data_IF_164714918501
#
_entry.id   IF_164714918501
#
_cell.length_a   1.000
_cell.length_b   1.000
_cell.length_c   1.000
_cell.angle_alpha   90.00
_cell.angle_beta   90.00
_cell.angle_gamma   90.00
#
_symmetry.space_group_name_H-M   'P 1'
#
loop_
_entity.id
_entity.type
_entity.pdbx_description
1 polymer ?
#
# COMPACT_ATOMS: atom_id res chain seq x y z
N UNK A 1 9.74 -19.43 8.58
CA UNK A 1 8.37 -20.45 8.22
C UNK A 1 8.15 -21.26 9.04
N UNK A 2 7.52 -21.12 10.01
CA UNK A 2 6.76 -22.57 10.76
C UNK A 2 5.58 -22.73 10.41
N UNK A 3 5.61 -23.72 9.38
CA UNK A 3 4.33 -24.09 8.65
C UNK A 3 3.00 -24.44 10.11
N UNK A 4 2.15 -24.86 10.49
CA UNK A 4 1.38 -25.17 11.14
C UNK A 4 1.72 -27.02 10.79
N UNK A 5 1.84 -27.73 11.52
CA UNK A 5 1.48 -29.01 11.28
C UNK A 5 -0.13 -29.45 10.85
N UNK A 6 -0.43 -29.59 9.54
CA UNK A 6 -1.68 -30.17 8.98
C UNK A 6 -2.14 -29.39 8.05
N UNK A 7 -1.89 -28.22 7.70
CA UNK A 7 -2.38 -27.42 6.39
C UNK A 7 -1.82 -27.68 5.17
N UNK A 8 -2.70 -27.94 4.11
CA UNK A 8 -2.36 -28.32 2.46
C UNK A 8 -1.74 -26.71 1.99
N UNK A 9 -2.31 -25.24 2.94
CA UNK A 9 -1.54 -24.32 2.25
C UNK A 9 -1.36 -23.54 3.75
N UNK A 10 -0.67 -22.19 3.44
CA UNK A 10 -0.37 -21.44 4.60
C UNK A 10 -1.58 -20.49 5.06
N UNK A 11 -2.39 -20.56 5.73
CA UNK A 11 -3.60 -19.22 6.38
C UNK A 11 -3.13 -18.25 7.07
N UNK A 12 -3.27 -17.09 6.50
CA UNK A 12 -2.39 -16.34 7.92
C UNK A 12 -3.65 -16.10 8.58
N UNK A 13 -2.62 -15.75 9.68
CA UNK A 13 -3.27 -14.95 11.38
C UNK A 13 -4.22 -13.53 10.90
N UNK A 14 -4.52 -13.69 11.95
CA UNK A 14 -5.29 -12.35 12.40
C UNK A 14 -4.52 -11.25 12.04
N UNK A 15 -3.38 -11.29 13.07
CA UNK A 15 -2.52 -9.91 12.73
C UNK A 15 -1.85 -10.06 11.31
N UNK A 16 -1.83 -11.22 10.17
CA UNK A 16 -1.64 -10.91 8.91
C UNK A 16 -2.78 -10.06 8.84
N UNK A 17 -3.83 -10.68 8.46
CA UNK A 17 -4.80 -10.02 8.04
C UNK A 17 -5.23 -8.57 8.19
N UNK A 18 -5.21 -8.10 9.19
CA UNK A 18 -4.86 -6.60 9.91
C UNK A 18 -4.09 -6.05 8.95
N UNK A 19 -2.51 -6.09 9.24
CA UNK A 19 -1.35 -6.03 8.29
C UNK A 19 -2.16 -6.26 6.88
N UNK A 20 -2.85 -6.93 6.11
CA UNK A 20 -3.29 -6.88 4.86
C UNK A 20 -4.33 -5.57 4.60
N UNK A 21 -5.29 -5.59 5.66
CA UNK A 21 -6.28 -4.38 5.58
C UNK A 21 -5.35 -2.81 5.60
N UNK A 22 -4.90 -3.03 6.03
CA UNK A 22 -4.12 -1.42 6.36
C UNK A 22 -2.95 -1.30 5.18
N UNK A 23 -2.38 -2.16 4.90
CA UNK A 23 -1.81 -1.81 3.28
C UNK A 23 -3.00 -1.73 2.42
N UNK A 24 -3.82 -2.80 2.02
CA UNK A 24 -5.04 -2.26 1.23
C UNK A 24 -5.45 -0.74 1.62
N UNK A 25 -5.94 -0.24 2.65
CA UNK A 25 -6.15 1.16 3.03
C UNK A 25 -5.65 2.08 2.40
N UNK A 26 -3.99 1.71 2.35
CA UNK A 26 -3.45 2.66 2.04
C UNK A 26 -2.81 2.75 0.73
N UNK A 27 -3.33 1.86 -0.07
CA UNK A 27 -2.46 1.43 -1.33
C UNK A 27 -3.06 2.11 -2.33
N UNK A 28 -4.15 2.95 -2.62
CA UNK A 28 -4.44 4.24 -3.46
C UNK A 28 -3.11 5.22 -2.76
N UNK A 29 -2.94 5.47 -2.22
CA UNK A 29 -1.95 6.80 -1.64
C UNK A 29 -1.01 6.29 -2.10
N UNK A 30 -0.29 4.90 -1.80
CA UNK A 30 0.83 4.14 -2.68
C UNK A 30 0.87 4.33 -4.12
N UNK A 31 -0.39 4.45 -4.85
CA UNK A 31 0.05 4.33 -5.77
C UNK A 31 0.03 6.09 -6.75
N UNK A 32 -0.83 6.51 -5.99
CA UNK A 32 -0.47 8.23 -6.08
C UNK A 32 0.62 8.93 -5.57
N UNK A 33 1.68 8.18 -4.97
CA UNK A 33 2.80 8.64 -4.85
C UNK A 33 3.47 8.09 -5.58
N UNK A 34 3.70 6.98 -6.11
CA UNK A 34 4.40 5.92 -7.15
C UNK A 34 4.05 7.22 -8.78
N UNK A 35 2.87 7.44 -8.71
CA UNK A 35 2.22 7.92 -10.15
C UNK A 35 3.33 9.59 -10.19
N UNK A 36 3.33 10.45 -8.87
CA UNK A 36 3.57 11.68 -8.91
C UNK A 36 4.92 11.32 -8.84
N UNK A 37 6.25 10.48 -7.86
CA UNK A 37 7.04 10.49 -8.48
C UNK A 37 8.27 10.49 -9.71
N UNK A 38 7.27 9.00 -10.43
CA UNK A 38 7.69 8.91 -11.94
C UNK A 38 7.08 10.18 -12.72
N UNK A 39 6.48 10.95 -12.26
CA UNK A 39 5.93 11.64 -13.69
C UNK A 39 7.19 13.17 -13.18
N UNK A 40 7.32 13.74 -11.58
CA UNK A 40 8.10 14.75 -11.32
C UNK A 40 9.26 14.86 -10.45
N UNK A 41 9.53 13.65 -10.79
CA UNK A 41 11.15 13.51 -9.91
C UNK A 41 12.36 14.28 -9.86
N UNK A 42 12.22 15.24 -10.68
CA UNK A 42 13.30 16.43 -10.96
C UNK A 42 12.47 17.58 -9.97
N UNK A 43 11.18 18.18 -10.45
CA UNK A 43 10.60 19.05 -9.59
C UNK A 43 10.49 18.81 -7.93
N UNK A 44 10.87 17.31 -7.74
CA UNK A 44 10.09 17.13 -6.22
C UNK A 44 11.82 17.35 -5.94
N UNK A 45 12.96 17.00 -6.69
CA UNK A 45 14.16 17.03 -5.98
C UNK A 45 14.75 18.85 -6.20
N UNK A 46 14.20 19.25 -7.33
CA UNK A 46 14.13 21.12 -7.23
C UNK A 46 13.32 21.39 -5.48
N UNK A 47 12.37 21.35 -5.17
CA UNK A 47 11.00 21.27 -3.97
C UNK A 47 11.92 21.29 -3.21
N UNK A 48 12.28 20.27 -2.79
CA UNK A 48 13.76 19.45 -1.47
C UNK A 48 14.76 20.54 -1.32
N UNK A 49 15.40 21.02 -2.40
CA UNK A 49 16.51 22.30 -2.24
C UNK A 49 16.05 23.38 -1.76
N UNK A 50 14.74 23.80 -2.48
CA UNK A 50 14.29 25.02 -2.20
C UNK A 50 13.60 25.14 -1.01
N UNK A 51 12.84 24.17 -0.16
CA UNK A 51 12.45 23.45 1.33
C UNK A 51 13.38 23.76 2.25
N UNK A 52 14.46 23.60 2.09
CA UNK A 52 15.50 23.47 3.03
C UNK A 52 15.97 25.41 2.79
N UNK A 53 15.97 25.85 2.15
CA UNK A 53 16.33 26.94 1.74
C UNK A 53 15.33 28.04 1.98
N UNK A 54 14.17 27.61 2.45
CA UNK A 54 12.70 28.49 2.94
C UNK A 54 13.05 28.44 4.49
N UNK A 55 13.03 26.64 4.84
CA UNK A 55 13.52 26.99 6.48
C UNK A 55 13.87 27.70 7.16
N UNK A 56 14.79 28.70 6.90
CA UNK A 56 15.50 30.05 7.46
C UNK A 56 14.91 30.58 8.39
N UNK A 57 15.25 30.23 9.51
CA UNK A 57 15.23 31.00 10.91
C UNK A 57 15.97 31.32 11.52
N UNK A 58 17.62 31.26 10.95
CA UNK A 58 19.25 31.16 11.97
C UNK A 58 20.08 32.01 10.47
N UNK A 59 21.05 32.27 10.69
CA UNK A 59 22.01 32.83 10.11
C UNK A 59 23.36 31.74 10.00
N UNK A 60 23.39 31.04 11.19
CA UNK A 60 24.53 30.21 11.59
C UNK A 60 24.75 28.76 10.82
N UNK A 61 23.21 28.59 9.81
CA UNK A 61 23.52 26.92 9.30
C UNK A 61 24.34 27.11 8.04
N UNK A 62 25.24 26.33 7.54
CA UNK A 62 26.62 26.56 6.78
C UNK A 62 25.39 25.65 5.98
N UNK A 63 25.95 26.07 4.39
CA UNK A 63 24.79 25.39 3.04
C UNK A 63 25.26 24.30 2.72
N UNK A 64 26.26 23.32 3.49
CA UNK A 64 27.01 21.83 3.21
C UNK A 64 25.54 20.99 3.74
N UNK A 65 25.38 21.68 4.88
CA UNK A 65 24.19 20.65 5.61
C UNK A 65 22.61 20.88 5.22
N UNK A 66 22.54 21.76 4.09
CA UNK A 66 21.46 22.12 3.44
C UNK A 66 21.07 21.15 2.26
N UNK A 67 22.33 21.17 1.37
CA UNK A 67 22.50 19.62 0.32
C UNK A 67 22.11 18.69 0.64
N UNK A 68 23.30 18.43 1.66
CA UNK A 68 23.34 17.10 2.30
C UNK A 68 21.94 16.41 2.83
N UNK A 69 20.63 17.24 3.56
CA UNK A 69 19.27 16.91 3.83
C UNK A 69 18.63 16.66 2.69
N UNK A 70 18.69 17.68 1.41
CA UNK A 70 17.89 17.90 0.40
C UNK A 70 18.13 16.55 -0.37
N UNK A 71 19.20 15.74 0.08
CA UNK A 71 19.96 14.68 -1.06
C UNK A 71 19.35 13.53 -0.13
N UNK A 72 19.37 13.59 1.53
CA UNK A 72 18.67 12.61 2.32
C UNK A 72 17.42 12.42 1.99
N UNK A 73 16.23 12.89 2.08
CA UNK A 73 14.92 13.18 1.76
C UNK A 73 15.05 12.43 0.18
N UNK A 74 15.80 13.37 -0.43
CA UNK A 74 15.65 12.83 -2.84
C UNK A 74 15.61 11.00 -2.04
N UNK A 75 16.90 10.45 -1.81
CA UNK A 75 17.31 9.06 -1.16
C UNK A 75 15.91 8.32 -0.22
N UNK A 76 15.38 9.14 0.44
CA UNK A 76 14.25 8.55 1.11
C UNK A 76 13.24 8.14 0.43
N UNK A 77 12.73 9.27 -0.43
CA UNK A 77 11.80 9.09 -1.82
C UNK A 77 11.70 7.89 -2.69
N UNK A 78 12.80 7.94 -3.09
CA UNK A 78 13.93 6.71 -3.99
C UNK A 78 13.69 4.94 -3.28
N UNK A 79 13.76 5.13 -1.91
CA UNK A 79 13.16 4.11 -1.24
C UNK A 79 12.00 3.55 -0.91
N UNK A 80 11.27 4.64 -0.56
CA UNK A 80 9.74 4.29 -0.19
C UNK A 80 9.27 4.26 -1.60
N UNK A 81 9.41 4.23 -2.73
CA UNK A 81 9.59 3.97 -3.85
C UNK A 81 9.38 2.69 -4.47
N UNK A 82 10.53 2.41 -3.80
CA UNK A 82 10.87 1.38 -4.51
C UNK A 82 9.94 -0.03 -3.45
N UNK A 83 9.80 0.36 -2.34
CA UNK A 83 9.03 -0.41 -1.54
C UNK A 83 7.97 -0.80 -2.15
N UNK A 84 7.03 0.77 -1.97
CA UNK A 84 5.70 1.11 -2.52
C UNK A 84 5.79 0.13 -3.96
N UNK A 85 6.13 0.12 -5.17
CA UNK A 85 6.60 -0.60 -6.49
C UNK A 85 6.53 -2.56 -5.82
N UNK A 86 6.92 -2.96 -5.02
CA UNK A 86 7.25 -4.18 -4.66
C UNK A 86 5.74 -4.29 -3.78
N UNK A 87 5.36 -3.49 -3.12
CA UNK A 87 4.10 -4.56 -2.28
C UNK A 87 2.84 -3.70 -3.34
N UNK A 88 2.87 -2.64 -4.02
CA UNK A 88 1.78 -2.64 -4.90
C UNK A 88 1.64 -3.78 -6.07
N UNK A 89 2.79 -4.74 -6.74
CA UNK A 89 2.92 -5.46 -7.52
C UNK A 89 2.34 -7.25 -6.85
N UNK A 90 2.49 -6.97 -5.71
CA UNK A 90 1.97 -8.40 -4.68
C UNK A 90 0.90 -8.04 -4.47
N UNK A 91 0.03 -6.93 -4.09
CA UNK A 91 -1.02 -7.03 -3.68
C UNK A 91 -2.05 -6.78 -4.82
N UNK A 92 -1.85 -6.45 -6.05
CA UNK A 92 -2.19 -6.20 -7.88
C UNK A 92 -2.72 -8.38 -7.81
N UNK A 93 -0.77 -8.69 -7.69
CA UNK A 93 -1.52 -10.46 -7.96
C UNK A 93 -2.54 -11.03 -6.87
N UNK A 94 -2.32 -10.59 -5.63
CA UNK A 94 -3.02 -11.30 -4.74
C UNK A 94 -4.63 -11.00 -5.12
N UNK A 95 -4.92 -9.71 -5.07
CA UNK A 95 -6.33 -9.42 -5.75
C UNK A 95 -6.71 -10.16 -7.23
N UNK A 96 -5.82 -10.93 -7.90
CA UNK A 96 -6.00 -11.45 -9.25
C UNK A 96 -6.30 -12.34 -8.80
N UNK A 97 -6.03 -13.51 -7.87
CA UNK A 97 -6.05 -14.49 -7.57
C UNK A 97 -7.30 -15.16 -6.68
N UNK A 98 -8.36 -13.96 -6.46
CA UNK A 98 -9.26 -13.83 -6.05
C UNK A 98 -10.51 -14.78 -6.61
N UNK A 99 -11.14 -16.01 -6.45
CA UNK A 99 -12.21 -16.78 -7.08
C UNK A 99 -13.59 -16.03 -7.74
N UNK A 100 -13.75 -15.58 -6.47
CA UNK A 100 -15.08 -15.18 -6.19
C UNK A 100 -15.37 -13.91 -6.97
N UNK A 101 -15.97 -13.76 -8.14
CA UNK A 101 -15.91 -12.22 -8.88
C UNK A 101 -16.87 -11.14 -7.96
N UNK A 102 -17.46 -11.05 -7.18
CA UNK A 102 -18.40 -10.35 -6.45
C UNK A 102 -17.32 -10.03 -4.98
N UNK A 103 -16.44 -10.81 -5.00
CA UNK A 103 -15.62 -10.82 -3.89
C UNK A 103 -14.76 -9.55 -4.45
N UNK A 104 -13.81 -10.32 -5.63
CA UNK A 104 -12.58 -9.67 -6.09
C UNK A 104 -13.03 -7.98 -6.32
N UNK A 105 -14.67 -8.22 -6.91
CA UNK A 105 -15.38 -6.40 -7.10
C UNK A 105 -15.35 -5.78 -6.07
N UNK A 106 -15.65 -6.37 -4.51
CA UNK A 106 -15.66 -5.68 -3.31
C UNK A 106 -14.57 -4.66 -3.35
N UNK A 107 -13.61 -5.81 -3.40
CA UNK A 107 -12.19 -5.44 -3.20
C UNK A 107 -11.54 -4.41 -4.11
N UNK A 108 -11.92 -4.58 -5.17
CA UNK A 108 -11.24 -3.61 -6.32
C UNK A 108 -11.77 -2.06 -6.28
N UNK A 109 -13.19 -1.84 -6.13
CA UNK A 109 -13.85 -1.12 -5.79
C UNK A 109 -13.28 -0.15 -4.17
N UNK A 110 -13.09 -0.92 -2.97
CA UNK A 110 -13.26 -0.46 -2.10
C UNK A 110 -11.35 0.56 -2.15
N UNK A 111 -10.63 -0.42 -2.48
CA UNK A 111 -9.22 -0.42 -2.01
C UNK A 111 -8.15 0.07 -3.10
N UNK A 112 -8.41 -0.79 -4.06
CA UNK A 112 -7.98 -0.33 -5.69
C UNK A 112 -8.40 0.74 -6.24
N UNK A 113 -9.62 0.96 -6.59
CA UNK A 113 -10.16 2.12 -7.48
C UNK A 113 -10.17 3.43 -6.22
N UNK A 114 -10.06 3.20 -4.80
CA UNK A 114 -10.11 4.03 -3.53
C UNK A 114 -11.45 4.05 -2.90
N UNK A 115 -12.61 3.73 -3.39
CA UNK A 115 -13.84 4.47 -3.58
C UNK A 115 -14.02 4.27 -1.55
N UNK A 116 -14.94 5.11 -0.87
CA UNK A 116 -15.60 5.02 0.35
C UNK A 116 -16.69 3.39 0.76
N UNK A 117 -16.79 3.37 1.68
CA UNK A 117 -17.32 2.10 2.19
C UNK A 117 -18.59 2.26 0.95
N UNK A 118 -19.21 3.89 1.45
CA UNK A 118 -20.51 4.48 0.96
C UNK A 118 -20.90 3.90 -0.53
N UNK A 119 -20.08 4.68 -1.19
CA UNK A 119 -19.20 4.50 -2.87
C UNK A 119 -19.58 3.01 -3.14
N UNK A 120 -18.72 1.96 -2.40
CA UNK A 120 -18.78 0.71 -2.82
C UNK A 120 -19.74 0.04 -2.71
N UNK A 121 -20.75 0.34 -1.48
CA UNK A 121 -21.92 0.07 -1.65
C UNK A 121 -22.97 0.46 -2.88
N UNK A 122 -22.84 1.26 -3.10
CA UNK A 122 -23.58 2.21 -4.14
C UNK A 122 -23.23 1.29 -5.68
N UNK A 123 -22.23 1.40 -5.79
CA UNK A 123 -21.29 0.86 -7.08
C UNK A 123 -21.61 -0.75 -7.35
N UNK A 124 -21.92 -1.54 -5.97
CA UNK A 124 -22.11 -2.96 -6.07
C UNK A 124 -23.68 -3.43 -6.92
N UNK A 125 -23.09 -4.52 -7.40
CA UNK A 125 -24.94 -4.61 -8.15
C UNK A 125 -26.08 -4.32 -7.16
N UNK A 126 -26.77 -3.79 -8.08
CA UNK A 126 -28.47 -3.03 -7.65
C UNK A 126 -28.78 -4.65 -6.64
N UNK A 127 -29.20 -4.51 -5.25
CA UNK A 127 -30.19 -5.55 -4.10
C UNK A 127 -29.01 -6.11 -3.86
N UNK A 128 -28.08 -5.66 -3.09
CA UNK A 128 -27.15 -6.06 -2.33
C UNK A 128 -27.40 -5.60 -0.76
N UNK A 129 -27.46 -6.42 -0.19
CA UNK A 129 -27.69 -5.83 1.22
C UNK A 129 -26.19 -5.20 1.60
N UNK A 130 -25.98 -4.27 2.55
CA UNK A 130 -24.92 -3.53 3.29
C UNK A 130 -24.15 -5.06 3.65
N UNK A 131 -24.75 -5.58 4.35
CA UNK A 131 -24.06 -6.34 5.57
C UNK A 131 -23.04 -7.63 4.22
N UNK A 132 -24.12 -8.03 3.06
CA UNK A 132 -23.26 -8.75 2.37
C UNK A 132 -22.04 -7.78 1.16
N UNK A 133 -22.16 -6.43 1.37
CA UNK A 133 -20.74 -5.94 0.85
C UNK A 133 -19.66 -5.92 1.70
N UNK A 134 -19.99 -5.69 3.09
CA UNK A 134 -19.06 -6.08 4.14
C UNK A 134 -18.52 -7.30 4.50
N UNK A 135 -19.41 -8.58 4.39
CA UNK A 135 -18.94 -9.90 4.07
C UNK A 135 -17.86 -10.03 3.07
N UNK A 136 -18.30 -9.65 1.98
CA UNK A 136 -17.63 -9.81 0.80
C UNK A 136 -16.34 -9.00 1.09
N UNK A 137 -15.76 -8.11 1.52
CA UNK A 137 -14.68 -7.03 1.64
C UNK A 137 -13.83 -7.99 2.77
N UNK A 138 -14.52 -8.26 3.80
CA UNK A 138 -13.59 -9.52 4.91
C UNK A 138 -13.06 -10.85 4.03
N UNK A 139 -14.41 -11.18 3.43
CA UNK A 139 -13.62 -12.65 3.04
C UNK A 139 -12.32 -12.46 1.75
N UNK A 140 -12.79 -11.41 1.17
CA UNK A 140 -11.65 -10.84 -0.04
C UNK A 140 -10.12 -10.37 0.82
N UNK A 141 -9.87 -10.01 1.64
CA UNK A 141 -8.82 -9.11 2.92
C UNK A 141 -8.34 -10.72 3.42
N UNK A 142 -8.97 -11.53 3.75
CA UNK A 142 -8.75 -12.94 4.17
C UNK A 142 -8.28 -13.16 2.94
N UNK A 143 -8.75 -13.46 1.97
CA UNK A 143 -7.92 -14.32 0.66
C UNK A 143 -6.88 -13.84 0.00
N UNK A 144 -6.81 -12.31 0.20
CA UNK A 144 -5.44 -11.69 0.05
C UNK A 144 -4.62 -12.11 1.15
N UNK A 145 -5.17 -11.85 2.12
CA UNK A 145 -3.71 -12.47 3.41
C UNK A 145 -2.76 -13.60 3.12
N UNK A 146 -4.27 -14.63 2.55
CA UNK A 146 -3.30 -15.81 2.46
C UNK A 146 -2.76 -15.99 1.31
N UNK A 147 -2.85 -15.52 0.58
CA UNK A 147 -2.46 -15.14 -1.09
C UNK A 147 -0.80 -14.79 -0.56
N UNK A 148 -1.01 -13.43 -0.30
CA UNK A 148 0.14 -12.22 0.18
C UNK A 148 1.47 -13.28 1.50
N UNK A 149 0.55 -14.18 2.35
CA UNK A 149 1.64 -14.79 3.12
C UNK A 149 2.35 -15.76 2.19
N UNK A 150 1.79 -16.52 1.05
CA UNK A 150 2.52 -17.99 0.16
C UNK A 150 3.13 -16.94 -0.84
N UNK A 151 3.64 -15.22 -1.31
CA UNK A 151 4.32 -14.96 -1.67
C UNK A 151 5.31 -14.24 -0.94
N UNK A 152 5.37 -13.73 0.57
CA UNK A 152 6.35 -13.87 1.32
C UNK A 152 6.37 -12.33 1.41
N UNK A 153 4.70 -11.92 1.44
CA UNK A 153 4.56 -10.34 1.41
C UNK A 153 5.16 -9.90 2.66
N UNK A 154 4.92 -10.79 3.60
CA UNK A 154 4.87 -10.11 5.20
C UNK A 154 6.38 -10.17 5.92
N UNK A 155 7.56 -11.19 5.01
CA UNK A 155 8.74 -11.38 5.27
C UNK A 155 9.43 -9.92 4.79
N UNK A 156 8.54 -9.64 3.30
CA UNK A 156 9.47 -8.55 2.53
C UNK A 156 8.88 -7.06 3.78
N UNK A 157 7.97 -6.95 4.06
CA UNK A 157 7.62 -5.62 4.93
C UNK A 157 8.45 -5.73 6.18
N UNK A 158 8.81 -6.64 6.74
CA UNK A 158 9.56 -7.02 7.84
C UNK A 158 11.19 -6.81 7.99
N UNK A 159 11.45 -6.97 6.95
CA UNK A 159 12.91 -6.95 6.10
C UNK A 159 13.52 -5.85 6.76
N UNK A 160 12.93 -4.80 7.34
CA UNK A 160 13.34 -2.91 7.67
C UNK A 160 13.17 -2.79 9.25
N UNK A 161 13.42 -4.13 9.63
CA UNK A 161 13.10 -3.75 11.23
C UNK A 161 14.33 -4.68 11.97
#
# INVERSE_FOLDING_TARGET
MVWGQGELFAKASEDEIQTTEFYLSNFKSMQLFMSDFEKYQKELAQVAIDGEAARRIDQEDLHADKTANAVILTEKQKWVYGQNRIYSSMIRRAHSQILEDEVKQAIDLRFLQGYSRKETILFMKRGVAHSTVDRRISEGIESMANTLKLMGFFEEICKEF
#
